data_IF_620637191570
#
_entry.id   IF_620637191570
#
_cell.length_a   1.000
_cell.length_b   1.000
_cell.length_c   1.000
_cell.angle_alpha   90.00
_cell.angle_beta   90.00
_cell.angle_gamma   90.00
#
_symmetry.space_group_name_H-M   'P 1'
#
loop_
_entity.id
_entity.type
_entity.pdbx_description
1 polymer ?
#
# COMPACT_ATOMS: atom_id res chain seq x y z
N UNK A 1 10.56 28.58 8.33
CA UNK A 1 9.74 27.32 7.72
C UNK A 1 8.20 27.43 8.46
N UNK A 2 7.04 27.64 7.73
CA UNK A 2 6.31 27.17 9.16
C UNK A 2 5.10 26.40 7.98
N UNK A 3 3.90 25.33 8.37
CA UNK A 3 2.99 24.88 7.98
C UNK A 3 2.10 25.38 6.90
N UNK A 4 1.82 26.83 6.76
CA UNK A 4 1.05 27.53 6.62
C UNK A 4 2.21 28.15 5.46
N UNK A 5 3.56 28.05 4.99
CA UNK A 5 3.94 28.25 3.86
C UNK A 5 4.62 26.86 3.36
N UNK A 6 4.31 26.03 3.98
CA UNK A 6 4.55 25.09 3.71
C UNK A 6 3.43 24.45 2.14
N UNK A 7 2.03 25.02 3.23
CA UNK A 7 0.45 24.58 2.09
C UNK A 7 0.46 25.98 1.15
N UNK A 8 1.16 26.82 1.02
CA UNK A 8 1.54 27.71 0.16
C UNK A 8 1.85 27.49 -1.17
N UNK A 9 2.94 26.42 -0.69
CA UNK A 9 4.52 26.30 -1.56
C UNK A 9 3.89 25.21 -2.22
N UNK A 10 3.01 23.87 -1.76
CA UNK A 10 2.54 22.76 -2.24
C UNK A 10 1.35 23.23 -3.20
N UNK A 11 0.56 24.20 -3.18
CA UNK A 11 -0.75 25.06 -3.64
C UNK A 11 -0.27 25.99 -5.22
N UNK A 12 1.28 26.09 -5.39
CA UNK A 12 2.16 26.87 -6.21
C UNK A 12 1.87 25.91 -7.09
N UNK A 13 2.70 24.81 -6.76
CA UNK A 13 2.88 23.46 -7.74
C UNK A 13 1.78 22.79 -7.81
N UNK A 14 0.73 22.76 -7.31
CA UNK A 14 -0.43 21.59 -7.60
C UNK A 14 -1.23 22.92 -9.24
N UNK A 15 -1.19 23.94 -8.58
CA UNK A 15 -1.62 25.01 -10.01
C UNK A 15 -1.51 25.19 -10.90
N UNK A 16 0.16 25.05 -10.66
CA UNK A 16 1.25 25.76 -12.21
C UNK A 16 1.23 26.87 -12.21
N UNK A 17 1.22 27.62 -11.80
CA UNK A 17 1.50 29.27 -11.34
C UNK A 17 0.99 30.19 -9.83
N UNK A 18 1.99 30.83 -9.68
CA UNK A 18 1.29 31.67 -8.73
C UNK A 18 0.66 32.71 -8.91
N UNK A 19 -0.26 33.05 -9.63
CA UNK A 19 -1.31 33.33 -9.91
C UNK A 19 -2.89 32.58 -9.98
N UNK A 20 -2.54 31.28 -10.36
CA UNK A 20 -3.71 30.36 -9.91
C UNK A 20 -4.11 30.16 -7.97
N UNK A 21 -2.59 29.59 -8.25
CA UNK A 21 -2.03 29.50 -6.23
C UNK A 21 -3.46 30.17 -6.01
N UNK A 22 -2.66 31.94 -5.56
CA UNK A 22 -3.19 33.16 -5.18
C UNK A 22 -5.16 33.41 -5.54
N UNK A 23 -4.90 33.11 -6.43
CA UNK A 23 -6.59 32.67 -6.97
C UNK A 23 -7.67 31.41 -5.37
N UNK A 24 -7.06 30.71 -5.49
CA UNK A 24 -7.46 29.38 -5.14
C UNK A 24 -6.95 29.36 -3.36
N UNK A 25 -6.15 30.26 -3.14
CA UNK A 25 -5.80 30.84 -1.64
C UNK A 25 -6.58 31.86 -1.08
N UNK A 26 -7.08 32.29 -2.13
CA UNK A 26 -8.43 33.35 -1.96
C UNK A 26 -7.39 34.86 -1.49
N UNK A 27 -5.86 34.77 -1.96
CA UNK A 27 -4.99 35.87 -1.91
C UNK A 27 -4.95 36.34 -3.30
N UNK A 28 -4.05 38.12 -2.94
CA UNK A 28 -3.78 38.39 -4.25
C UNK A 28 -2.28 37.77 -4.50
N UNK A 29 -1.66 37.87 -5.76
CA UNK A 29 -0.21 37.29 -6.31
C UNK A 29 0.87 37.69 -5.35
N UNK A 30 1.05 39.60 -5.05
CA UNK A 30 2.11 39.85 -4.69
C UNK A 30 2.44 39.28 -3.21
N UNK A 31 1.53 39.59 -2.17
CA UNK A 31 1.92 38.40 -0.55
C UNK A 31 2.49 37.31 -0.65
N UNK A 32 2.07 36.24 -2.17
CA UNK A 32 2.43 34.64 -2.09
C UNK A 32 3.53 34.65 -2.60
N UNK A 33 3.67 35.52 -3.59
CA UNK A 33 5.14 35.59 -4.33
C UNK A 33 6.27 36.23 -3.18
N UNK A 34 5.73 36.55 -1.99
CA UNK A 34 6.43 37.37 -1.29
C UNK A 34 6.94 36.31 -0.27
N UNK A 35 5.81 35.51 -0.13
CA UNK A 35 6.00 34.40 0.78
C UNK A 35 6.82 33.12 0.24
N UNK A 36 7.20 33.05 -0.74
CA UNK A 36 7.50 32.28 -1.87
C UNK A 36 8.92 32.08 -1.88
N UNK A 37 9.71 33.93 -1.91
CA UNK A 37 11.02 33.87 -1.55
C UNK A 37 11.33 33.97 -0.39
N UNK A 38 10.21 34.31 0.44
CA UNK A 38 10.90 34.11 1.79
C UNK A 38 11.27 32.55 2.34
N UNK A 39 10.48 31.91 1.83
CA UNK A 39 10.64 30.12 1.69
C UNK A 39 11.96 29.78 1.06
N UNK A 40 12.43 30.30 -0.02
CA UNK A 40 13.14 30.09 -0.47
C UNK A 40 15.02 30.51 0.55
N UNK A 41 14.33 32.03 0.50
CA UNK A 41 15.76 33.02 1.95
C UNK A 41 15.96 31.68 2.97
N UNK A 42 15.04 31.45 3.53
CA UNK A 42 15.07 30.25 4.83
C UNK A 42 15.63 28.79 4.49
N UNK A 43 15.56 28.57 3.36
CA UNK A 43 16.27 27.41 3.12
C UNK A 43 17.25 27.50 2.12
N UNK A 44 17.78 28.68 2.19
CA UNK A 44 18.80 29.13 1.42
C UNK A 44 19.22 28.67 0.22
N UNK A 45 18.26 28.19 -0.45
CA UNK A 45 18.52 27.80 -1.72
C UNK A 45 17.42 27.70 -2.77
N UNK A 46 17.45 27.89 -3.99
CA UNK A 46 16.08 28.47 -5.09
C UNK A 46 15.43 26.86 -4.81
N UNK A 47 13.47 26.95 -4.99
CA UNK A 47 12.99 26.04 -5.01
C UNK A 47 12.23 25.87 -6.77
N UNK A 48 12.36 27.19 -7.25
CA UNK A 48 11.75 27.23 -8.68
C UNK A 48 12.84 27.59 -9.49
N UNK A 49 12.60 27.10 -10.61
CA UNK A 49 13.43 27.28 -11.77
C UNK A 49 12.73 28.35 -12.06
N UNK A 50 14.24 29.49 -12.31
CA UNK A 50 13.69 31.29 -13.04
C UNK A 50 13.41 30.94 -14.33
N UNK A 51 12.75 31.86 -14.77
CA UNK A 51 12.15 32.14 -15.89
C UNK A 51 11.14 31.70 -16.50
N UNK A 52 10.65 30.70 -15.77
CA UNK A 52 9.88 30.18 -17.02
C UNK A 52 8.11 30.75 -16.34
N UNK A 53 7.16 30.52 -17.34
CA UNK A 53 5.97 31.03 -17.62
C UNK A 53 4.89 30.30 -16.43
N UNK A 54 5.55 28.84 -16.80
CA UNK A 54 4.63 27.85 -15.44
C UNK A 54 5.88 27.44 -14.18
N UNK A 55 5.30 27.16 -13.27
CA UNK A 55 6.21 26.46 -12.04
C UNK A 55 6.80 25.43 -12.63
N UNK A 56 8.05 25.56 -12.51
CA UNK A 56 8.68 24.43 -12.72
C UNK A 56 9.85 24.31 -11.14
N UNK A 57 10.21 22.87 -10.63
CA UNK A 57 11.22 22.65 -9.52
C UNK A 57 12.26 22.78 -9.94
N UNK A 58 13.08 23.30 -9.10
CA UNK A 58 14.53 22.96 -9.14
C UNK A 58 14.56 21.17 -7.80
N UNK A 59 15.86 20.68 -8.32
CA UNK A 59 15.82 19.48 -7.39
C UNK A 59 15.85 19.88 -5.57
N UNK A 60 16.21 20.73 -5.53
CA UNK A 60 15.42 21.02 -4.06
C UNK A 60 14.41 21.18 -3.69
N UNK A 61 13.81 21.53 -4.95
CA UNK A 61 11.89 21.86 -5.13
C UNK A 61 11.36 20.77 -4.88
N UNK A 62 11.93 19.69 -5.42
CA UNK A 62 11.17 18.12 -5.47
C UNK A 62 11.35 17.87 -4.36
N UNK A 63 12.44 17.78 -3.65
CA UNK A 63 12.63 17.02 -2.38
C UNK A 63 11.52 18.11 -1.44
N UNK A 64 11.69 18.99 -1.11
CA UNK A 64 10.51 19.82 -0.40
C UNK A 64 9.29 19.74 -0.81
N UNK A 65 8.92 19.20 -2.14
CA UNK A 65 7.49 19.16 -2.45
C UNK A 65 7.24 17.87 -2.15
N UNK A 66 8.08 16.58 -1.58
CA UNK A 66 7.71 15.28 -1.45
C UNK A 66 7.58 14.96 0.06
N UNK A 67 8.68 16.34 1.18
CA UNK A 67 8.46 16.07 2.38
C UNK A 67 7.36 17.06 2.83
N UNK A 68 6.52 18.32 2.19
CA UNK A 68 5.70 19.27 2.72
C UNK A 68 4.39 18.55 2.64
N UNK A 69 4.55 18.01 1.33
CA UNK A 69 3.03 17.42 1.39
C UNK A 69 2.82 16.27 2.69
N UNK A 70 3.71 15.66 3.04
CA UNK A 70 3.32 14.44 4.19
C UNK A 70 3.79 15.43 5.08
N UNK A 71 4.32 16.34 5.47
CA UNK A 71 4.06 16.92 6.54
C UNK A 71 2.98 17.80 7.08
N UNK A 72 2.18 18.35 5.67
CA UNK A 72 1.07 18.83 5.71
C UNK A 72 -0.42 17.75 6.36
N UNK A 73 -0.16 16.70 5.48
CA UNK A 73 -1.02 15.66 5.50
C UNK A 73 -1.27 14.93 7.35
N UNK A 74 0.41 14.78 7.42
CA UNK A 74 0.12 14.02 9.23
C UNK A 74 -0.26 15.33 9.98
N UNK A 75 0.28 16.85 9.90
CA UNK A 75 -0.84 17.99 10.77
C UNK A 75 -2.36 17.68 10.75
N UNK A 76 -2.58 17.41 9.20
CA UNK A 76 -4.24 17.15 8.86
C UNK A 76 -4.62 16.45 10.43
N UNK A 77 -3.68 15.26 9.82
CA UNK A 77 -4.11 13.62 11.26
C UNK A 77 -4.16 14.38 12.28
N UNK A 78 -3.17 14.82 12.74
CA UNK A 78 -3.00 15.10 14.30
C UNK A 78 -4.21 15.96 14.73
N UNK A 79 -4.72 16.81 13.82
CA UNK A 79 -5.47 17.44 14.53
C UNK A 79 -6.95 16.76 14.21
N UNK A 80 -6.99 16.19 13.38
CA UNK A 80 -8.46 15.26 13.59
C UNK A 80 -8.31 14.18 14.39
N UNK A 81 -6.82 13.68 14.84
CA UNK A 81 -7.24 12.61 16.10
C UNK A 81 -7.46 13.22 17.52
N UNK A 82 -6.31 14.55 17.49
CA UNK A 82 -7.21 15.53 18.66
C UNK A 82 -8.46 15.50 19.27
N UNK A 83 -9.24 15.66 18.16
CA UNK A 83 -10.88 15.94 18.01
C UNK A 83 -11.54 14.37 18.48
N UNK A 84 -11.31 13.41 17.51
CA UNK A 84 -11.62 12.06 18.21
C UNK A 84 -11.37 11.87 19.38
N UNK A 85 -9.81 12.13 20.11
CA UNK A 85 -9.64 11.42 21.44
C UNK A 85 -10.55 12.01 22.46
N UNK A 86 -11.47 13.68 21.84
CA UNK A 86 -12.10 14.23 22.83
C UNK A 86 -13.45 13.67 22.75
N UNK A 87 -14.06 12.74 21.72
CA UNK A 87 -15.26 12.66 21.84
C UNK A 87 -15.12 11.07 21.19
N UNK A 88 -14.22 10.17 21.94
CA UNK A 88 -14.13 9.37 23.09
C UNK A 88 -14.69 7.51 21.85
N UNK A 89 -16.18 7.92 20.88
CA UNK A 89 -16.56 6.42 20.29
C UNK A 89 -16.37 6.33 19.01
N UNK A 90 -16.08 7.86 18.32
CA UNK A 90 -16.02 8.09 16.57
C UNK A 90 -14.58 8.15 16.38
N UNK A 91 -14.77 7.79 15.40
CA UNK A 91 -12.63 7.85 14.66
C UNK A 91 -12.67 7.52 13.16
N UNK A 92 -11.77 7.78 12.94
CA UNK A 92 -11.21 6.78 11.80
C UNK A 92 -10.00 6.41 11.35
N UNK A 93 -9.83 5.07 11.22
CA UNK A 93 -9.05 3.83 11.28
C UNK A 93 -8.37 4.12 9.99
N UNK A 94 -7.39 4.93 10.12
CA UNK A 94 -6.21 4.84 8.83
C UNK A 94 -5.37 3.61 8.24
N UNK A 95 -5.64 2.59 7.39
CA UNK A 95 -5.81 1.48 7.52
C UNK A 95 -4.48 1.35 5.95
N UNK A 96 -3.57 0.48 5.75
CA UNK A 96 -2.83 0.31 4.56
C UNK A 96 -3.00 -0.80 4.16
N UNK A 97 -3.10 -1.42 3.06
CA UNK A 97 -3.52 -2.68 2.56
C UNK A 97 -3.48 -3.29 1.59
N UNK A 98 -2.72 -4.40 1.18
CA UNK A 98 -2.41 -4.44 -0.07
C UNK A 98 -3.49 -5.15 -0.99
N UNK A 99 -3.13 -4.86 -2.53
CA UNK A 99 -4.66 -4.85 -3.08
C UNK A 99 -5.02 -6.15 -3.00
N UNK A 100 -4.33 -7.45 -3.15
CA UNK A 100 -4.55 -9.04 -2.84
C UNK A 100 -5.34 -9.13 -1.65
N UNK A 101 -4.91 -8.36 -0.56
CA UNK A 101 -5.88 -8.66 0.63
C UNK A 101 -7.22 -7.84 1.09
N UNK A 102 -6.76 -6.56 0.35
CA UNK A 102 -7.89 -5.14 0.75
C UNK A 102 -9.37 -6.04 -0.34
N UNK A 103 -9.19 -6.44 -1.39
CA UNK A 103 -10.18 -7.14 -2.20
C UNK A 103 -10.80 -8.48 -1.71
N UNK A 104 -10.27 -9.18 -1.04
CA UNK A 104 -10.20 -10.86 -0.59
C UNK A 104 -10.72 -10.61 1.04
N UNK A 105 -9.82 -10.60 2.18
CA UNK A 105 -9.75 -10.86 3.45
C UNK A 105 -9.83 -9.80 3.97
N UNK A 106 -9.62 -8.19 3.77
CA UNK A 106 -10.42 -7.55 4.40
C UNK A 106 -12.04 -7.44 4.53
N UNK A 107 -12.45 -7.45 3.73
CA UNK A 107 -13.95 -7.39 3.67
C UNK A 107 -14.95 -8.03 4.83
N UNK A 108 -14.32 -9.33 5.00
CA UNK A 108 -15.47 -9.78 6.50
C UNK A 108 -14.40 -9.34 7.30
N UNK A 109 -13.55 -9.24 7.90
CA UNK A 109 -13.01 -8.09 9.21
C UNK A 109 -13.53 -7.12 9.30
N UNK A 110 -13.59 -6.25 8.17
CA UNK A 110 -14.21 -4.87 8.66
C UNK A 110 -16.19 -5.04 8.74
N UNK A 111 -16.43 -6.03 8.06
CA UNK A 111 -17.75 -6.39 7.98
C UNK A 111 -17.98 -6.61 9.76
N UNK A 112 -17.45 -7.82 10.59
CA UNK A 112 -17.28 -7.66 11.83
C UNK A 112 -17.25 -6.87 12.59
N UNK A 113 -15.95 -6.25 12.23
CA UNK A 113 -15.67 -5.02 12.94
C UNK A 113 -16.96 -3.61 13.00
N UNK A 114 -17.72 -3.78 12.00
CA UNK A 114 -18.67 -2.28 11.79
C UNK A 114 -19.65 -3.06 12.70
N UNK A 115 -19.95 -4.03 12.75
CA UNK A 115 -21.32 -4.74 13.86
C UNK A 115 -20.74 -3.68 15.12
N UNK A 116 -20.33 -3.88 15.61
CA UNK A 116 -19.18 -3.80 17.36
C UNK A 116 -19.28 -1.83 17.26
N UNK A 117 -18.44 -1.45 16.00
CA UNK A 117 -18.16 0.09 16.18
C UNK A 117 -18.84 0.67 14.94
N UNK A 118 -19.69 1.05 14.58
CA UNK A 118 -20.85 1.51 13.70
C UNK A 118 -20.30 2.92 13.27
N UNK A 119 -19.53 3.68 14.16
CA UNK A 119 -19.11 4.95 14.39
C UNK A 119 -18.01 5.23 13.88
N UNK A 120 -17.24 4.46 13.42
CA UNK A 120 -15.95 4.39 13.03
C UNK A 120 -15.74 4.09 11.69
N UNK A 121 -14.87 4.94 11.02
CA UNK A 121 -15.09 4.94 9.69
C UNK A 121 -13.72 4.54 9.24
N UNK A 122 -13.44 4.26 7.95
CA UNK A 122 -12.18 3.75 7.47
C UNK A 122 -11.65 4.87 6.38
N UNK A 123 -10.25 5.14 6.76
CA UNK A 123 -9.83 5.72 5.39
C UNK A 123 -8.73 4.45 5.00
N UNK A 124 -8.80 3.82 4.06
CA UNK A 124 -8.02 2.65 3.25
C UNK A 124 -6.50 3.17 2.39
N UNK A 125 -5.65 3.02 2.56
CA UNK A 125 -4.61 2.89 1.54
C UNK A 125 -4.12 2.12 1.42
N UNK A 126 -4.38 1.75 -0.47
CA UNK A 126 -3.61 0.65 -1.12
C UNK A 126 -2.37 0.84 -1.80
N UNK A 127 -1.34 -0.13 -1.77
CA UNK A 127 0.02 -0.17 -2.18
C UNK A 127 0.99 -1.45 -1.95
N UNK A 128 2.10 -1.47 -2.42
CA UNK A 128 3.00 -2.62 -2.26
C UNK A 128 3.57 -2.09 -0.97
N UNK A 129 4.09 -3.68 0.01
CA UNK A 129 4.80 -3.58 0.85
C UNK A 129 5.33 -2.66 1.41
N UNK A 130 6.47 -2.30 0.54
CA UNK A 130 7.40 -1.51 0.77
C UNK A 130 6.81 0.19 1.04
N UNK A 131 5.77 0.67 0.42
CA UNK A 131 5.50 1.54 0.67
C UNK A 131 4.37 1.65 1.60
N UNK A 132 3.79 0.64 1.84
CA UNK A 132 2.69 0.64 3.17
C UNK A 132 3.79 0.82 4.42
N UNK A 133 5.23 0.32 4.58
CA UNK A 133 5.64 0.08 6.08
C UNK A 133 6.15 1.68 5.94
N UNK A 134 6.74 2.50 4.57
CA UNK A 134 7.25 4.17 4.54
C UNK A 134 6.33 5.03 5.42
N UNK A 135 4.84 4.81 5.13
CA UNK A 135 3.83 5.33 5.77
C UNK A 135 3.30 5.06 6.98
N UNK A 136 3.88 3.60 7.35
CA UNK A 136 3.44 3.23 8.72
C UNK A 136 4.30 4.04 9.40
N UNK A 137 5.62 3.65 9.02
CA UNK A 137 6.66 4.48 9.94
C UNK A 137 7.03 6.22 10.11
N UNK A 138 6.23 6.55 8.75
CA UNK A 138 5.93 8.15 8.70
C UNK A 138 4.96 8.31 9.68
N UNK A 139 3.65 7.90 10.43
CA UNK A 139 2.24 7.97 11.09
C UNK A 139 1.15 8.25 10.25
N UNK A 140 1.65 7.98 9.20
CA UNK A 140 0.17 8.48 7.79
C UNK A 140 -0.39 7.25 8.06
N UNK A 141 -0.40 5.48 8.31
CA UNK A 141 -1.41 4.97 8.34
C UNK A 141 -1.01 4.46 9.72
N UNK A 142 -1.53 3.54 10.76
CA UNK A 142 -1.63 3.33 12.32
C UNK A 142 -1.74 1.62 11.80
N UNK A 143 -1.90 1.07 11.02
CA UNK A 143 -2.01 -0.04 10.57
C UNK A 143 -1.77 -1.06 9.24
N UNK A 144 -0.86 -1.50 9.07
CA UNK A 144 -0.93 -2.62 7.83
C UNK A 144 -1.00 -3.78 7.33
N UNK A 145 -2.08 -4.02 6.50
CA UNK A 145 -2.12 -5.58 6.19
C UNK A 145 -1.18 -5.64 4.90
N UNK A 146 -0.26 -6.24 4.87
CA UNK A 146 1.28 -6.42 4.53
C UNK A 146 1.21 -7.95 4.05
N UNK A 147 2.45 -8.33 2.95
CA UNK A 147 2.67 -10.01 2.60
C UNK A 147 3.97 -9.85 3.38
N UNK A 148 4.30 -10.97 3.58
CA UNK A 148 5.84 -11.58 3.02
C UNK A 148 6.33 -11.62 2.22
N UNK A 149 7.55 -11.87 1.88
CA UNK A 149 8.86 -11.17 2.83
C UNK A 149 8.86 -9.54 3.19
N UNK A 150 9.21 -9.66 4.68
CA UNK A 150 9.50 -7.26 4.36
C UNK A 150 10.74 -8.05 5.74
N UNK A 151 11.29 -6.38 6.06
CA UNK A 151 12.20 -6.34 6.93
C UNK A 151 10.77 -6.41 8.59
N UNK A 152 11.11 -6.78 9.23
CA UNK A 152 10.76 -6.33 10.66
C UNK A 152 11.27 -5.53 11.95
N UNK A 153 12.32 -4.55 11.25
CA UNK A 153 13.20 -3.82 11.98
C UNK A 153 12.02 -2.51 12.55
N UNK A 154 11.84 -2.30 13.29
CA UNK A 154 10.98 -1.53 14.24
C UNK A 154 9.50 -1.30 14.40
N UNK A 155 9.21 -2.76 13.52
CA UNK A 155 7.72 -3.31 13.58
C UNK A 155 7.30 -4.41 14.21
N UNK A 156 6.08 -4.50 14.88
CA UNK A 156 5.40 -5.29 16.26
C UNK A 156 4.39 -5.54 14.31
N UNK A 157 4.66 -7.22 14.13
CA UNK A 157 4.13 -8.07 12.89
C UNK A 157 3.67 -8.78 13.35
N UNK A 158 2.26 -9.45 13.57
CA UNK A 158 1.86 -10.73 13.85
C UNK A 158 0.80 -11.56 12.14
N UNK A 159 1.82 -12.90 11.94
CA UNK A 159 0.96 -13.24 11.14
C UNK A 159 -0.04 -13.55 11.36
N UNK A 160 -1.43 -13.74 10.35
CA UNK A 160 -2.62 -14.04 10.30
C UNK A 160 -2.70 -15.05 9.54
N UNK A 161 -2.55 -15.00 8.34
CA UNK A 161 -2.61 -16.35 7.47
C UNK A 161 -1.67 -16.64 6.35
N UNK A 162 -1.01 -17.66 6.76
CA UNK A 162 -0.38 -18.27 5.71
C UNK A 162 -0.93 -19.11 4.36
N UNK A 163 -0.62 -18.30 3.58
CA UNK A 163 -0.94 -19.65 1.97
C UNK A 163 -0.02 -19.54 1.04
N UNK A 164 -0.37 -20.43 0.15
CA UNK A 164 0.37 -21.58 -0.87
C UNK A 164 0.40 -20.39 -2.15
N UNK A 165 1.01 -20.04 -3.08
CA UNK A 165 1.59 -19.64 -4.12
C UNK A 165 0.74 -20.99 -5.39
N UNK A 166 -0.49 -20.58 -5.85
CA UNK A 166 -0.63 -21.46 -7.10
C UNK A 166 -0.58 -20.61 -8.65
N UNK A 167 -0.47 -21.78 -9.14
CA UNK A 167 -0.82 -21.22 -10.76
C UNK A 167 -2.22 -20.90 -11.26
N UNK A 168 -2.57 -19.65 -11.88
CA UNK A 168 -3.79 -19.40 -11.88
C UNK A 168 -4.22 -19.10 -13.64
N UNK A 169 -5.17 -19.94 -14.18
CA UNK A 169 -5.00 -19.27 -15.38
C UNK A 169 -6.02 -20.49 -16.43
N UNK A 170 -6.18 -20.10 -17.53
CA UNK A 170 -7.45 -20.88 -18.48
C UNK A 170 -6.66 -22.47 -18.27
N UNK A 171 -8.29 -23.14 -18.44
CA UNK A 171 -8.11 -24.51 -17.88
C UNK A 171 -7.07 -25.18 -19.05
N UNK A 172 -7.08 -24.68 -20.19
CA UNK A 172 -6.26 -25.18 -21.66
C UNK A 172 -4.97 -25.17 -21.33
N UNK A 173 -4.18 -24.26 -20.58
CA UNK A 173 -2.82 -24.22 -20.13
C UNK A 173 -2.46 -25.26 -19.47
N UNK A 174 -3.42 -25.88 -19.05
CA UNK A 174 -2.83 -27.03 -17.92
C UNK A 174 -2.97 -28.53 -18.24
N UNK A 175 -3.70 -28.78 -19.29
CA UNK A 175 -3.75 -30.02 -19.92
C UNK A 175 -4.47 -30.99 -18.44
N UNK A 176 -5.34 -30.76 -18.07
CA UNK A 176 -5.61 -31.77 -16.74
C UNK A 176 -5.01 -32.40 -15.67
N UNK A 177 -3.50 -31.90 -15.64
CA UNK A 177 -2.54 -32.12 -14.17
C UNK A 177 -2.71 -31.06 -13.27
N UNK A 178 -2.80 -32.17 -12.24
CA UNK A 178 -2.87 -31.17 -10.34
C UNK A 178 -2.31 -32.28 -9.81
N UNK A 179 -1.49 -32.00 -9.57
CA UNK A 179 -0.35 -30.81 -9.20
C UNK A 179 0.35 -30.47 -10.61
N UNK A 180 0.53 -29.46 -10.79
CA UNK A 180 1.75 -29.14 -11.94
C UNK A 180 3.08 -28.93 -11.61
N UNK A 181 3.75 -28.81 -12.22
CA UNK A 181 5.84 -28.78 -12.35
C UNK A 181 5.58 -27.29 -12.80
N UNK A 182 7.06 -26.71 -13.01
CA UNK A 182 8.07 -25.38 -13.40
C UNK A 182 7.93 -26.05 -14.82
N UNK A 183 8.37 -27.21 -14.94
CA UNK A 183 8.43 -27.57 -16.40
C UNK A 183 7.65 -27.52 -16.95
N UNK A 184 6.00 -27.73 -16.82
CA UNK A 184 4.59 -27.74 -17.10
C UNK A 184 4.43 -26.21 -17.89
N UNK A 185 4.96 -25.39 -16.80
CA UNK A 185 4.56 -23.86 -17.28
C UNK A 185 6.08 -23.26 -18.23
N UNK A 186 6.94 -24.05 -18.59
CA UNK A 186 7.76 -23.69 -19.63
C UNK A 186 7.51 -23.58 -21.00
N UNK A 187 7.89 -22.61 -21.45
CA UNK A 187 7.14 -21.78 -23.06
C UNK A 187 5.56 -21.75 -22.81
N UNK A 188 5.22 -21.82 -21.90
CA UNK A 188 3.66 -20.83 -21.70
C UNK A 188 3.47 -19.25 -21.28
N UNK A 189 2.67 -18.56 -21.38
CA UNK A 189 2.88 -17.49 -21.36
C UNK A 189 2.40 -16.70 -20.21
N UNK A 190 3.42 -16.51 -19.08
CA UNK A 190 3.32 -16.07 -17.84
C UNK A 190 3.13 -14.50 -17.33
N UNK A 191 2.49 -14.49 -16.38
CA UNK A 191 2.09 -12.90 -15.92
C UNK A 191 2.44 -13.13 -14.68
N UNK A 192 3.88 -11.99 -14.18
CA UNK A 192 4.63 -11.89 -13.06
C UNK A 192 4.17 -10.78 -12.37
N UNK A 193 3.65 -11.00 -11.48
CA UNK A 193 3.51 -10.00 -10.32
C UNK A 193 4.99 -9.85 -10.25
N UNK A 194 5.50 -8.41 -9.91
CA UNK A 194 7.14 -8.23 -9.78
C UNK A 194 7.26 -8.52 -8.55
N UNK A 195 6.59 -8.51 -7.34
CA UNK A 195 7.00 -9.20 -5.88
C UNK A 195 7.46 -10.53 -6.12
N UNK A 196 7.03 -11.53 -6.84
CA UNK A 196 7.73 -12.78 -6.95
C UNK A 196 8.15 -12.94 -7.66
N UNK A 197 8.94 -12.34 -9.06
CA UNK A 197 9.49 -12.19 -9.99
C UNK A 197 11.18 -12.96 -9.61
N UNK A 198 11.51 -12.63 -8.67
CA UNK A 198 13.17 -12.88 -8.60
C UNK A 198 13.62 -14.34 -8.20
N UNK A 199 12.12 -14.60 -7.15
CA UNK A 199 11.92 -16.24 -6.86
C UNK A 199 11.61 -16.67 -7.52
N UNK A 200 10.51 -16.10 -8.70
CA UNK A 200 10.05 -16.84 -9.71
C UNK A 200 11.25 -17.29 -10.71
N UNK A 201 11.63 -16.70 -11.23
CA UNK A 201 12.76 -16.68 -11.94
C UNK A 201 14.43 -17.15 -11.73
N UNK A 202 14.66 -16.95 -10.51
CA UNK A 202 15.37 -18.07 -9.81
C UNK A 202 14.90 -19.08 -9.97
N UNK A 203 13.73 -20.02 -8.95
CA UNK A 203 13.31 -20.91 -9.21
C UNK A 203 13.46 -21.86 -10.64
N UNK A 204 13.06 -21.00 -12.06
CA UNK A 204 13.05 -21.59 -13.39
C UNK A 204 14.93 -22.02 -13.87
N UNK A 205 15.59 -21.04 -13.30
CA UNK A 205 17.05 -21.32 -13.21
C UNK A 205 17.59 -22.39 -12.67
N UNK A 206 17.07 -22.90 -11.60
CA UNK A 206 17.27 -23.48 -10.69
C UNK A 206 16.83 -24.85 -10.97
N UNK A 207 15.92 -25.17 -11.94
CA UNK A 207 15.21 -25.98 -12.68
C UNK A 207 15.77 -26.53 -13.61
N UNK A 208 16.71 -25.17 -14.54
CA UNK A 208 17.74 -25.44 -16.27
C UNK A 208 16.44 -24.86 -17.03
N UNK A 209 15.15 -24.45 -17.03
CA UNK A 209 14.06 -23.69 -17.10
C UNK A 209 13.84 -22.32 -17.78
N UNK A 210 13.75 -22.27 -18.86
CA UNK A 210 13.74 -20.86 -19.10
C UNK A 210 12.04 -20.42 -19.23
N UNK A 211 11.72 -19.37 -18.24
CA UNK A 211 9.83 -18.76 -18.49
C UNK A 211 9.95 -17.80 -20.13
N UNK A 212 8.73 -18.33 -20.14
CA UNK A 212 8.10 -17.08 -21.70
C UNK A 212 7.11 -16.55 -20.80
N UNK A 213 8.13 -14.86 -20.33
CA UNK A 213 7.15 -13.84 -19.08
C UNK A 213 6.20 -13.20 -20.68
N UNK A 214 5.71 -13.26 -20.63
CA UNK A 214 4.37 -12.28 -21.38
C UNK A 214 4.09 -11.21 -21.17
N UNK A 215 3.52 -10.73 -19.29
CA UNK A 215 3.61 -10.03 -18.86
C UNK A 215 4.60 -9.44 -17.34
N UNK A 216 4.86 -8.18 -17.15
CA UNK A 216 5.25 -7.71 -15.70
C UNK A 216 4.33 -6.95 -15.18
N UNK A 217 3.65 -7.25 -13.86
CA UNK A 217 2.93 -5.92 -13.26
C UNK A 217 3.24 -5.71 -11.84
N UNK A 218 2.56 -4.60 -11.05
CA UNK A 218 2.76 -4.52 -9.84
C UNK A 218 1.44 -4.48 -9.09
N UNK A 219 0.52 -5.31 -9.73
CA UNK A 219 -0.77 -5.17 -8.71
C UNK A 219 -0.91 -6.80 -9.19
N UNK A 220 -1.50 -7.51 -8.06
CA UNK A 220 -1.91 -9.18 -7.67
C UNK A 220 -3.26 -9.19 -8.22
N UNK A 221 -4.23 -8.20 -8.10
CA UNK A 221 -5.30 -8.14 -9.26
C UNK A 221 -5.36 -8.16 -10.33
N UNK A 222 -4.26 -7.16 -10.88
CA UNK A 222 -4.00 -7.10 -12.62
C UNK A 222 -4.17 -8.75 -13.19
N UNK A 223 -3.21 -9.10 -12.27
CA UNK A 223 -2.33 -10.27 -12.76
C UNK A 223 -3.70 -11.82 -12.66
N UNK A 224 -4.30 -11.54 -11.38
CA UNK A 224 -5.43 -12.81 -11.76
C UNK A 224 -6.43 -12.64 -12.90
N UNK A 225 -6.80 -11.15 -12.85
CA UNK A 225 -7.88 -10.48 -13.78
C UNK A 225 -7.17 -10.63 -15.41
N UNK A 226 -6.48 -10.79 -15.58
CA UNK A 226 -5.47 -10.95 -17.15
C UNK A 226 -5.26 -12.42 -17.37
N UNK A 227 -4.80 -13.17 -16.58
CA UNK A 227 -4.76 -14.68 -16.00
C UNK A 227 -6.76 -15.24 -16.52
N UNK A 228 -7.14 -14.36 -15.57
CA UNK A 228 -8.83 -14.79 -15.60
C UNK A 228 -9.62 -14.63 -17.41
N UNK A 229 -8.87 -13.48 -17.84
CA UNK A 229 -9.08 -12.92 -19.59
C UNK A 229 -8.58 -14.14 -20.31
N UNK A 230 -7.94 -15.24 -19.56
CA UNK A 230 -7.46 -16.29 -20.47
C UNK A 230 -5.92 -16.12 -21.44
N UNK A 231 -5.26 -14.33 -20.86
CA UNK A 231 -4.03 -14.27 -21.99
C UNK A 231 -2.62 -14.76 -20.96
N UNK A 232 -2.52 -15.07 -19.94
CA UNK A 232 -1.38 -15.88 -19.60
C UNK A 232 -1.72 -16.58 -18.28
N UNK A 233 -0.88 -17.35 -17.57
CA UNK A 233 -1.13 -17.54 -16.37
C UNK A 233 -0.10 -17.33 -15.25
N UNK A 234 -0.82 -16.65 -14.47
CA UNK A 234 -0.16 -16.01 -13.16
C UNK A 234 -0.10 -17.18 -11.92
N UNK A 235 1.02 -16.73 -11.31
CA UNK A 235 1.68 -17.56 -9.93
C UNK A 235 1.16 -16.39 -8.56
N UNK A 236 0.27 -16.51 -7.61
CA UNK A 236 -0.20 -15.85 -7.21
C UNK A 236 -0.76 -16.46 -6.11
N UNK A 237 -0.72 -15.64 -4.48
CA UNK A 237 -0.57 -16.21 -3.12
C UNK A 237 -2.57 -17.07 -3.34
N UNK A 238 -3.28 -17.97 -2.87
CA UNK A 238 -4.52 -18.93 -3.36
C UNK A 238 -5.67 -17.70 -3.10
N UNK A 239 -5.19 -17.02 -2.16
CA UNK A 239 -6.73 -16.05 -1.40
C UNK A 239 -6.97 -15.01 -3.17
N UNK A 240 -5.69 -14.60 -4.09
CA UNK A 240 -6.07 -13.90 -5.04
C UNK A 240 -6.49 -14.87 -6.02
N UNK A 241 -7.03 -15.73 -6.00
CA UNK A 241 -8.04 -16.50 -7.48
C UNK A 241 -9.69 -16.50 -6.54
N UNK A 242 -9.68 -16.15 -5.63
CA UNK A 242 -11.77 -15.35 -5.26
C UNK A 242 -11.53 -14.01 -6.28
N UNK A 243 -11.10 -13.76 -6.46
CA UNK A 243 -11.67 -12.91 -7.81
C UNK A 243 -11.59 -13.04 -9.20
N UNK A 244 -11.40 -14.43 -9.49
CA UNK A 244 -11.63 -15.23 -10.18
C UNK A 244 -13.00 -15.28 -10.75
N UNK A 245 -13.75 -14.72 -11.55
CA UNK A 245 -15.25 -14.76 -12.51
C UNK A 245 -15.43 -16.03 -13.66
N UNK A 246 -14.47 -15.62 -14.37
CA UNK A 246 -14.41 -17.35 -15.53
C UNK A 246 -14.25 -18.69 -15.15
N UNK A 247 -15.54 -19.73 -15.25
CA UNK A 247 -15.52 -20.82 -14.98
C UNK A 247 -14.48 -21.29 -15.35
N UNK A 248 -13.70 -21.07 -16.37
CA UNK A 248 -12.69 -21.46 -16.93
C UNK A 248 -11.32 -21.77 -16.83
N UNK A 249 -11.43 -20.58 -15.69
CA UNK A 249 -9.95 -20.12 -14.82
C UNK A 249 -9.78 -21.28 -14.24
N UNK A 250 -9.12 -21.63 -13.27
CA UNK A 250 -8.53 -22.57 -12.64
C UNK A 250 -7.18 -22.51 -11.93
N UNK A 251 -7.23 -22.63 -10.56
CA UNK A 251 -5.94 -22.76 -10.04
C UNK A 251 -5.25 -24.26 -9.68
N UNK A 252 -3.80 -24.31 -9.95
CA UNK A 252 -2.94 -25.63 -9.50
C UNK A 252 -1.73 -25.34 -8.63
N UNK A 253 -1.92 -26.19 -7.65
CA UNK A 253 -0.21 -26.15 -7.13
C UNK A 253 0.38 -26.39 -8.00
N UNK A 254 1.84 -25.73 -7.58
CA UNK A 254 2.89 -26.28 -7.82
C UNK A 254 4.02 -26.90 -7.61
N UNK A 255 4.24 -28.05 -7.80
CA UNK A 255 4.66 -29.35 -6.19
C UNK A 255 6.49 -29.18 -6.80
N UNK A 256 6.97 -28.22 -7.02
CA UNK A 256 8.28 -28.37 -6.92
C UNK A 256 8.72 -27.21 -6.96
N UNK A 257 7.63 -26.22 -6.42
CA UNK A 257 7.63 -24.76 -6.08
C UNK A 257 7.12 -24.40 -4.51
N UNK A 258 7.25 -24.72 -3.29
CA UNK A 258 6.81 -25.04 -2.55
C UNK A 258 6.93 -23.12 -1.76
N UNK A 259 6.48 -22.13 -2.51
CA UNK A 259 6.59 -21.10 -2.16
C UNK A 259 5.13 -20.90 -1.07
N UNK A 260 5.11 -20.09 -0.20
CA UNK A 260 4.11 -19.36 0.80
C UNK A 260 4.34 -17.54 0.77
N UNK A 261 3.31 -17.57 1.22
CA UNK A 261 3.22 -16.19 1.44
C UNK A 261 2.20 -15.80 2.87
N UNK A 262 2.60 -15.08 3.56
CA UNK A 262 1.64 -15.13 4.97
C UNK A 262 1.51 -13.53 5.03
N UNK A 263 0.20 -13.26 5.12
CA UNK A 263 -0.84 -11.82 5.51
C UNK A 263 0.04 -11.70 7.03
N UNK A 264 0.25 -10.38 6.81
CA UNK A 264 0.80 -9.63 8.37
C UNK A 264 0.19 -8.43 8.79
N UNK A 265 -0.78 -8.57 10.00
CA UNK A 265 -0.71 -7.43 10.32
C UNK A 265 0.40 -6.73 11.21
N UNK A 266 0.55 -5.56 10.93
CA UNK A 266 1.89 -4.78 11.21
C UNK A 266 1.13 -3.37 11.45
N UNK A 267 2.26 -3.10 12.65
CA UNK A 267 2.44 -1.38 13.08
C UNK A 267 3.63 -1.19 13.51
N UNK A 268 4.00 0.00 13.47
CA UNK A 268 5.08 0.78 14.43
C UNK A 268 5.25 0.20 15.56
N UNK A 269 6.25 0.39 16.28
CA UNK A 269 6.90 0.32 17.51
C UNK A 269 6.56 1.49 18.28
N UNK A 270 6.87 2.82 17.69
CA UNK A 270 7.55 3.84 18.14
C UNK A 270 6.20 4.79 18.42
N UNK A 271 4.90 4.42 17.20
CA UNK A 271 4.02 5.59 16.64
C UNK A 271 2.72 4.87 17.76
N UNK A 272 2.19 5.97 18.59
CA UNK A 272 1.01 6.04 19.13
C UNK A 272 -0.31 5.55 18.19
N UNK A 273 -1.33 4.37 18.78
CA UNK A 273 -2.28 4.36 17.88
C UNK A 273 -3.50 4.60 18.92
N UNK A 274 -4.69 4.84 17.62
CA UNK A 274 -5.58 5.25 17.98
C UNK A 274 -6.71 4.31 18.99
N UNK A 275 -7.48 4.99 19.22
CA UNK A 275 -8.28 3.95 20.31
C UNK A 275 -9.37 3.17 19.28
N UNK A 276 -9.44 3.54 17.60
CA UNK A 276 -10.49 2.89 16.86
C UNK A 276 -9.43 1.76 16.27
N UNK A 277 -7.95 2.07 15.92
CA UNK A 277 -6.55 1.09 15.64
C UNK A 277 -6.72 0.22 16.65
N UNK A 278 -6.53 0.33 18.04
CA UNK A 278 -6.91 -0.58 19.01
C UNK A 278 -7.70 -1.40 19.20
N UNK A 279 -9.07 -0.60 19.16
CA UNK A 279 -10.52 -1.41 18.75
C UNK A 279 -10.54 -2.65 17.67
N UNK A 280 -9.86 -2.27 16.52
CA UNK A 280 -9.48 -3.16 15.13
C UNK A 280 -9.07 -4.32 15.92
N UNK A 281 -7.59 -3.83 16.36
CA UNK A 281 -6.62 -5.05 16.55
C UNK A 281 -7.23 -5.95 17.60
N UNK A 282 -8.01 -5.36 18.81
CA UNK A 282 -9.15 -6.56 19.44
C UNK A 282 -9.57 -6.88 19.25
N UNK A 283 -10.43 -6.61 17.82
CA UNK A 283 -11.36 -7.63 17.12
C UNK A 283 -10.48 -8.18 16.37
N UNK A 284 -9.61 -8.13 15.46
CA UNK A 284 -8.86 -9.49 14.92
C UNK A 284 -8.17 -10.60 15.43
N UNK A 285 -7.62 -9.80 16.91
CA UNK A 285 -7.18 -10.87 18.00
C UNK A 285 -8.27 -11.90 18.32
N UNK A 286 -9.60 -11.67 18.12
CA UNK A 286 -10.36 -12.71 18.85
C UNK A 286 -10.96 -13.33 17.37
N UNK A 287 -10.61 -13.04 16.39
CA UNK A 287 -11.19 -13.43 15.01
C UNK A 287 -10.03 -14.70 14.83
N UNK A 288 -8.78 -14.34 15.56
CA UNK A 288 -7.61 -15.21 14.43
C UNK A 288 -6.55 -15.71 15.86
N UNK A 289 -7.37 -16.15 17.08
CA UNK A 289 -6.91 -16.32 18.23
C UNK A 289 -5.17 -16.11 18.07
N UNK A 290 -4.95 -14.91 17.85
CA UNK A 290 -3.67 -14.72 18.35
C UNK A 290 -3.67 -13.11 19.09
N UNK A 291 -3.09 -12.83 20.20
CA UNK A 291 -3.21 -11.82 21.12
C UNK A 291 -1.89 -10.97 20.60
N UNK A 292 -2.79 -9.90 19.81
CA UNK A 292 -1.55 -8.37 19.34
C UNK A 292 -1.77 -8.05 20.94
N UNK A 293 -2.39 -8.24 22.05
CA UNK A 293 -2.07 -6.88 22.95
C UNK A 293 -1.55 -7.70 24.21
N UNK A 294 -0.24 -8.01 23.82
CA UNK A 294 0.87 -8.45 25.13
C UNK A 294 1.73 -7.72 25.17
N UNK A 295 2.09 -6.83 24.31
CA UNK A 295 3.15 -5.59 24.83
C UNK A 295 2.34 -4.16 25.01
N UNK A 296 1.18 -3.79 25.02
CA UNK A 296 0.60 -2.21 25.40
C UNK A 296 0.83 -1.88 26.63
N UNK A 297 1.01 -2.72 27.58
CA UNK A 297 1.29 -2.09 29.02
C UNK A 297 2.42 -1.41 29.48
N UNK A 298 3.12 -1.15 29.15
CA UNK A 298 4.75 -0.54 29.92
C UNK A 298 4.89 0.71 28.67
N UNK A 299 4.73 1.71 29.13
CA UNK A 299 4.76 2.93 29.40
C UNK A 299 3.76 4.11 29.64
#
# INVERSE_FOLDING_TARGET
MDLKQLSYFVTVIQEGTISGAARKLHLTQPPLSAQMKLLEEEAGCLLFERGSRHVQLTAAGQMLYGRAVKMLELADITARELKDYRDGTAGVLRLGVVSSVGSTYLIHAVQDFQKQYPHIDFELTEGNTYQLLEQLSSGLIELALVRTPFSKQGLTSVPLIEEPLLAVGSKRYFQNKNPITLSDLSGLPLILYRRWEPILLESFREAGLVPHVFCKNDDARTSVIWADAGLGISILPASAFGLVKNPDTVSRPISDLPLTSSICLVRSQDTWISTAARAFLNCLSKTYDHPFTKNTERS
#
